data_IF_818871241678
#
_entry.id   IF_818871241678
#
_cell.length_a   1.000
_cell.length_b   1.000
_cell.length_c   1.000
_cell.angle_alpha   90.00
_cell.angle_beta   90.00
_cell.angle_gamma   90.00
#
_symmetry.space_group_name_H-M   'P 1'
#
loop_
_entity.id
_entity.type
_entity.pdbx_description
1 polymer ?
#
# COMPACT_ATOMS: atom_id res chain seq x y z
N UNK A 1 10.69 -23.28 15.70
CA UNK A 1 11.46 -22.49 17.26
C UNK A 1 9.87 -22.11 17.58
N UNK A 2 9.93 -22.68 18.96
CA UNK A 2 8.43 -22.16 19.67
C UNK A 2 9.22 -21.41 21.04
N UNK A 3 8.81 -20.22 20.73
CA UNK A 3 9.11 -19.06 21.50
C UNK A 3 8.36 -19.45 23.37
N UNK A 4 9.39 -19.50 24.26
CA UNK A 4 8.71 -19.95 25.42
C UNK A 4 9.13 -18.70 26.45
N UNK A 5 8.63 -18.36 27.92
CA UNK A 5 8.80 -17.28 28.79
C UNK A 5 8.95 -16.15 28.39
N UNK A 6 8.38 -15.55 27.34
CA UNK A 6 7.69 -14.08 26.88
C UNK A 6 9.21 -13.99 26.05
N UNK A 7 9.71 -15.09 25.53
CA UNK A 7 10.80 -14.41 24.40
C UNK A 7 10.44 -14.49 23.24
N UNK A 8 10.59 -14.17 22.34
CA UNK A 8 9.58 -13.21 21.06
C UNK A 8 10.53 -13.53 20.16
N UNK A 9 10.22 -14.18 18.82
CA UNK A 9 11.41 -14.69 17.58
C UNK A 9 11.66 -13.50 16.61
N UNK A 10 12.35 -12.97 16.34
CA UNK A 10 12.71 -12.39 14.81
C UNK A 10 12.77 -13.62 13.89
N UNK A 11 12.09 -13.07 13.31
CA UNK A 11 12.24 -13.95 11.56
C UNK A 11 12.20 -12.76 10.50
N UNK A 12 13.53 -13.06 9.42
CA UNK A 12 13.92 -12.26 8.42
C UNK A 12 14.34 -13.19 7.72
N UNK A 13 14.44 -12.92 6.32
CA UNK A 13 15.08 -13.29 4.92
C UNK A 13 14.37 -13.21 4.10
N UNK A 14 14.87 -13.80 3.03
CA UNK A 14 14.11 -13.79 1.22
C UNK A 14 13.43 -15.23 1.04
N UNK A 15 12.75 -15.57 0.32
CA UNK A 15 11.99 -16.71 0.14
C UNK A 15 11.46 -16.37 -1.20
N UNK A 16 12.37 -17.32 -1.79
CA UNK A 16 11.86 -17.53 -4.02
C UNK A 16 11.43 -18.46 -3.73
N UNK A 17 9.68 -17.86 -4.40
CA UNK A 17 8.12 -18.41 -4.71
C UNK A 17 8.01 -19.06 -6.10
N UNK A 18 7.28 -19.41 -6.60
CA UNK A 18 6.87 -19.75 -7.93
C UNK A 18 5.81 -18.37 -7.59
N UNK A 19 5.15 -17.65 -9.36
CA UNK A 19 4.29 -16.63 -9.17
C UNK A 19 3.25 -17.38 -9.51
N UNK A 20 2.52 -18.28 -8.09
CA UNK A 20 1.25 -19.01 -8.33
C UNK A 20 0.51 -18.46 -6.70
N UNK A 21 -0.40 -18.45 -6.50
CA UNK A 21 -0.97 -18.35 -5.44
C UNK A 21 -0.25 -19.57 -4.13
N UNK A 22 0.05 -18.64 -3.12
CA UNK A 22 0.70 -19.68 -2.13
C UNK A 22 0.52 -19.27 -0.56
N UNK A 23 0.57 -19.72 0.24
CA UNK A 23 0.54 -19.39 1.73
C UNK A 23 1.99 -19.57 2.55
N UNK A 24 2.55 -18.35 2.88
CA UNK A 24 3.55 -18.69 3.93
C UNK A 24 3.26 -18.59 5.61
N UNK A 25 3.33 -18.82 6.34
CA UNK A 25 2.73 -19.06 8.14
C UNK A 25 4.00 -18.96 8.83
N UNK A 26 3.84 -18.56 10.34
CA UNK A 26 4.31 -19.06 11.41
C UNK A 26 3.11 -19.59 12.38
N UNK A 27 3.31 -20.58 12.61
CA UNK A 27 2.37 -20.92 13.79
C UNK A 27 2.80 -21.45 14.63
N UNK A 28 1.82 -22.59 15.58
CA UNK A 28 2.07 -23.43 16.56
C UNK A 28 2.25 -24.45 16.49
N UNK A 29 3.69 -25.16 16.95
CA UNK A 29 3.86 -26.30 16.36
C UNK A 29 5.26 -26.61 15.32
N UNK A 30 5.29 -28.01 15.92
CA UNK A 30 6.71 -27.94 14.95
C UNK A 30 6.13 -28.59 13.49
N UNK A 31 6.81 -27.65 11.85
CA UNK A 31 6.74 -27.86 11.19
C UNK A 31 7.36 -28.92 10.44
N UNK A 32 6.62 -30.17 9.74
CA UNK A 32 7.05 -31.29 9.26
C UNK A 32 6.38 -31.28 7.79
N UNK A 33 6.97 -32.57 7.38
CA UNK A 33 6.74 -32.22 5.82
C UNK A 33 6.18 -33.83 5.62
N UNK A 34 4.02 -34.69 5.75
CA UNK A 34 3.95 -35.61 5.84
C UNK A 34 3.14 -35.97 4.65
N UNK A 35 3.71 -36.81 3.93
CA UNK A 35 2.84 -36.89 2.80
C UNK A 35 2.68 -35.72 1.56
N UNK A 36 3.86 -35.13 1.41
CA UNK A 36 4.10 -34.00 0.83
C UNK A 36 3.12 -32.41 1.12
N UNK A 37 2.55 -32.90 2.36
CA UNK A 37 2.10 -31.75 2.81
C UNK A 37 2.51 -31.14 4.24
N UNK A 38 2.72 -29.51 4.13
CA UNK A 38 3.44 -29.20 5.44
C UNK A 38 2.32 -28.74 6.27
N UNK A 39 2.71 -29.65 7.56
CA UNK A 39 1.97 -29.98 8.88
C UNK A 39 2.59 -29.32 10.26
N UNK A 40 1.80 -28.94 11.18
CA UNK A 40 2.43 -28.69 12.35
C UNK A 40 1.78 -29.62 13.34
N UNK A 41 2.77 -30.48 13.43
CA UNK A 41 2.74 -31.22 14.99
C UNK A 41 2.74 -30.19 16.25
N UNK A 42 1.55 -30.19 17.31
CA UNK A 42 1.39 -29.26 18.45
C UNK A 42 0.44 -30.36 19.38
N UNK A 43 0.36 -30.23 20.67
CA UNK A 43 -0.53 -30.79 21.24
C UNK A 43 -1.51 -29.25 22.15
N UNK A 44 -2.80 -29.97 22.24
CA UNK A 44 -3.77 -28.75 22.90
C UNK A 44 -3.42 -28.22 24.04
N UNK A 45 -2.95 -28.96 24.90
CA UNK A 45 -1.95 -28.04 25.93
C UNK A 45 -1.04 -27.01 25.64
N UNK A 46 -0.49 -26.87 24.83
CA UNK A 46 0.24 -26.04 24.04
C UNK A 46 -0.07 -24.72 24.25
N UNK A 47 -1.54 -25.02 23.03
CA UNK A 47 -2.43 -23.74 22.83
C UNK A 47 -3.64 -23.29 24.13
N UNK A 48 -3.47 -24.13 25.30
CA UNK A 48 -4.19 -23.70 26.35
C UNK A 48 -3.24 -23.50 27.00
N UNK A 49 -1.83 -23.35 27.56
CA UNK A 49 -0.84 -23.24 28.28
C UNK A 49 -0.42 -21.04 27.85
N UNK A 50 -0.85 -20.71 26.23
CA UNK A 50 -0.81 -18.94 26.65
C UNK A 50 0.13 -19.23 25.07
N UNK A 51 -0.13 -19.80 23.97
CA UNK A 51 0.98 -19.59 22.98
C UNK A 51 0.44 -18.10 22.26
N UNK A 52 1.19 -17.32 22.51
CA UNK A 52 1.10 -15.87 22.30
C UNK A 52 1.23 -15.52 20.93
N UNK A 53 0.40 -15.42 19.70
CA UNK A 53 0.69 -14.97 19.36
C UNK A 53 0.52 -13.31 18.02
N UNK A 54 0.84 -12.64 18.85
CA UNK A 54 1.28 -11.11 19.20
C UNK A 54 2.41 -11.29 18.51
N UNK A 55 2.49 -10.15 17.30
CA UNK A 55 3.29 -9.87 16.27
C UNK A 55 3.44 -8.40 15.69
N UNK A 56 4.62 -7.82 15.32
CA UNK A 56 4.72 -6.74 14.68
C UNK A 56 5.49 -7.11 12.99
N UNK A 57 4.81 -7.01 12.06
CA UNK A 57 5.31 -6.88 10.84
C UNK A 57 6.49 -5.83 10.10
N UNK A 58 7.52 -5.89 10.44
CA UNK A 58 8.47 -4.76 10.35
C UNK A 58 8.13 -4.87 8.90
N UNK A 59 8.70 -5.39 7.75
CA UNK A 59 8.88 -5.57 6.56
C UNK A 59 8.14 -6.47 5.83
N UNK A 60 7.76 -6.39 4.34
CA UNK A 60 6.71 -7.52 3.81
C UNK A 60 7.29 -7.17 2.72
N UNK A 61 7.53 -7.13 1.40
CA UNK A 61 7.92 -6.81 0.46
C UNK A 61 7.97 -7.78 -0.98
N UNK A 62 7.44 -7.71 -1.96
CA UNK A 62 7.22 -9.00 -2.95
C UNK A 62 8.34 -8.13 -4.69
N UNK A 63 9.53 -8.43 -4.37
CA UNK A 63 10.23 -7.80 -5.31
C UNK A 63 11.17 -6.67 -4.84
N UNK A 64 11.35 -5.98 -5.69
CA UNK A 64 12.39 -4.55 -5.83
C UNK A 64 11.50 -3.42 -5.12
N UNK A 65 11.67 -2.93 -4.07
CA UNK A 65 11.28 -1.94 -3.19
C UNK A 65 11.40 -0.73 -3.77
N UNK A 66 9.90 -0.12 -4.45
CA UNK A 66 10.22 1.68 -5.06
C UNK A 66 9.87 2.69 -4.26
N UNK A 67 9.96 3.81 -4.48
CA UNK A 67 10.47 4.72 -3.69
C UNK A 67 9.31 5.32 -4.02
N UNK A 68 8.21 5.89 -2.74
CA UNK A 68 6.96 6.23 -2.82
C UNK A 68 5.93 5.43 -2.66
N UNK A 69 6.22 4.00 -2.86
CA UNK A 69 5.27 3.01 -2.70
C UNK A 69 5.29 2.36 -1.48
N UNK A 70 4.03 3.00 -0.65
CA UNK A 70 4.36 2.33 1.01
C UNK A 70 3.73 0.78 0.57
N UNK A 71 4.21 0.04 1.59
CA UNK A 71 4.02 -1.50 1.75
C UNK A 71 2.64 -1.68 3.10
N UNK A 72 1.15 -1.98 2.64
CA UNK A 72 0.53 -2.10 3.58
C UNK A 72 0.27 -2.46 4.84
N UNK A 73 1.55 -3.70 5.18
CA UNK A 73 1.69 -4.73 6.37
C UNK A 73 2.99 -3.81 7.16
N UNK A 74 3.98 -3.01 6.77
CA UNK A 74 4.77 -2.43 6.74
C UNK A 74 4.53 -1.59 8.62
N UNK A 75 5.52 -2.47 9.94
CA UNK A 75 4.68 -1.47 10.87
C UNK A 75 3.46 -2.12 11.58
N UNK A 76 2.56 -2.93 10.77
CA UNK A 76 1.56 -3.21 11.57
C UNK A 76 2.08 -3.76 12.59
N UNK A 77 1.40 -3.71 13.79
CA UNK A 77 1.49 -4.46 15.15
C UNK A 77 0.16 -5.09 15.84
N UNK A 78 -0.21 -6.62 16.12
CA UNK A 78 -1.33 -7.30 16.73
C UNK A 78 -0.60 -7.95 17.95
N UNK A 79 -1.14 -7.34 19.37
CA UNK A 79 -1.09 -7.37 20.32
C UNK A 79 -1.96 -8.47 20.91
N UNK A 80 -1.62 -9.75 21.45
CA UNK A 80 -3.08 -10.65 22.13
C UNK A 80 -2.64 -10.61 23.75
N UNK A 81 -3.61 -10.09 24.36
CA UNK A 81 -3.39 -9.94 25.48
C UNK A 81 -4.16 -11.48 26.76
N UNK A 82 -4.89 -12.11 25.84
CA UNK A 82 -5.35 -13.19 26.04
C UNK A 82 -6.12 -14.04 24.91
N UNK A 83 -6.36 -15.38 24.92
CA UNK A 83 -6.51 -16.33 24.17
C UNK A 83 -5.37 -16.95 23.02
N UNK A 84 -6.17 -17.55 22.00
CA UNK A 84 -5.26 -17.91 21.24
C UNK A 84 -5.46 -17.71 19.55
N UNK A 85 -4.99 -16.73 19.08
CA UNK A 85 -5.76 -15.80 17.76
C UNK A 85 -4.93 -16.53 16.26
N UNK A 86 -5.59 -16.82 15.36
CA UNK A 86 -5.07 -16.93 14.12
C UNK A 86 -5.67 -16.00 13.08
N UNK A 87 -3.88 -15.06 12.68
CA UNK A 87 -4.57 -13.95 12.17
C UNK A 87 -3.99 -14.46 10.61
N UNK A 88 -5.22 -14.16 9.67
CA UNK A 88 -5.09 -14.27 8.26
C UNK A 88 -4.92 -13.00 7.95
N UNK A 89 -3.68 -12.60 7.00
CA UNK A 89 -3.74 -11.63 6.17
C UNK A 89 -3.73 -12.23 4.56
N UNK A 90 -4.52 -11.92 3.76
CA UNK A 90 -4.81 -11.83 2.13
C UNK A 90 -3.98 -10.93 1.13
N UNK A 91 -3.32 -11.38 0.76
CA UNK A 91 -2.23 -10.23 0.04
C UNK A 91 -2.48 -10.65 -1.10
N UNK A 92 -3.16 -9.71 -1.79
CA UNK A 92 -3.29 -9.68 -3.40
C UNK A 92 -1.99 -8.45 -4.27
N UNK A 93 -1.64 -9.28 -4.81
CA UNK A 93 -0.07 -9.10 -5.51
C UNK A 93 -0.26 -8.53 -6.82
N UNK A 94 -0.21 -7.17 -7.06
CA UNK A 94 -0.53 -6.35 -8.49
C UNK A 94 0.86 -5.95 -9.06
N UNK A 95 1.23 -6.90 -10.02
CA UNK A 95 2.67 -6.95 -10.57
C UNK A 95 2.16 -5.22 -11.62
N UNK A 96 4.04 -4.69 -11.01
CA UNK A 96 3.76 -3.34 -11.74
C UNK A 96 5.33 -2.54 -12.12
N UNK A 97 4.76 -2.45 -13.51
CA UNK A 97 5.94 -2.13 -14.16
C UNK A 97 6.68 -0.47 -14.00
N UNK A 98 7.46 0.13 -13.35
CA UNK A 98 7.79 1.13 -12.91
C UNK A 98 8.66 1.56 -14.21
N UNK A 99 8.13 2.60 -15.07
CA UNK A 99 8.91 3.09 -16.18
C UNK A 99 9.78 4.83 -15.73
N UNK A 100 10.53 5.02 -15.54
CA UNK A 100 11.29 6.00 -15.10
C UNK A 100 11.92 6.57 -16.28
N UNK A 101 12.02 7.63 -16.74
CA UNK A 101 12.08 8.66 -17.86
C UNK A 101 13.24 8.12 -18.39
N UNK A 102 14.35 7.96 -17.49
CA UNK A 102 15.47 7.94 -18.21
C UNK A 102 16.47 6.11 -17.40
N UNK A 103 15.76 5.65 -16.80
CA UNK A 103 15.88 4.47 -16.25
C UNK A 103 15.64 3.03 -17.24
N UNK A 104 16.24 2.49 -16.50
CA UNK A 104 15.70 0.46 -16.97
C UNK A 104 14.07 0.36 -16.28
N UNK A 105 13.38 -0.07 -17.30
CA UNK A 105 12.07 -0.50 -16.76
C UNK A 105 12.17 -1.58 -15.13
N UNK A 106 11.23 -1.16 -14.11
CA UNK A 106 11.60 -1.67 -13.16
C UNK A 106 10.31 -2.62 -12.69
N UNK A 107 10.44 -4.00 -12.63
CA UNK A 107 9.36 -4.92 -12.44
C UNK A 107 9.32 -4.79 -11.19
N UNK A 108 8.04 -4.95 -10.66
CA UNK A 108 7.93 -5.08 -9.32
C UNK A 108 6.66 -5.18 -8.68
N UNK A 109 6.42 -5.76 -7.64
CA UNK A 109 4.57 -5.57 -7.10
C UNK A 109 4.44 -4.61 -6.07
N UNK A 110 2.94 -4.35 -6.37
CA UNK A 110 2.13 -3.49 -5.72
C UNK A 110 1.48 -4.71 -4.59
N UNK A 111 0.97 -4.49 -3.78
CA UNK A 111 0.33 -5.48 -2.73
C UNK A 111 -0.63 -4.95 -1.99
N UNK A 112 -2.07 -5.22 -1.72
CA UNK A 112 -3.49 -4.82 -0.76
C UNK A 112 -3.31 -5.87 0.17
N UNK A 113 -3.86 -5.64 1.29
CA UNK A 113 -4.30 -6.89 2.29
C UNK A 113 -5.53 -6.36 2.86
N UNK A 114 -6.16 -7.50 3.24
CA UNK A 114 -7.39 -7.87 3.91
C UNK A 114 -7.15 -8.95 4.94
N UNK A 115 -6.87 -8.43 6.59
CA UNK A 115 -6.86 -8.87 7.40
C UNK A 115 -7.98 -9.34 8.24
N UNK A 116 -7.60 -10.88 8.67
CA UNK A 116 -8.80 -11.68 9.45
C UNK A 116 -8.34 -11.80 10.87
N UNK A 117 -8.81 -11.85 11.69
CA UNK A 117 -8.78 -12.72 12.93
C UNK A 117 -9.80 -13.41 13.87
N UNK A 118 -9.03 -14.76 14.55
CA UNK A 118 -10.39 -15.52 14.61
C UNK A 118 -9.64 -15.99 16.30
N UNK A 119 -10.13 -15.94 17.01
CA UNK A 119 -9.87 -17.28 18.30
C UNK A 119 -9.89 -18.55 18.09
N UNK A 120 -8.78 -18.72 18.09
CA UNK A 120 -8.90 -20.43 17.90
C UNK A 120 -9.52 -20.96 18.75
N UNK A 121 -9.46 -20.92 20.41
CA UNK A 121 -10.24 -21.86 21.57
C UNK A 121 -11.59 -21.74 21.87
N UNK A 122 -12.52 -22.46 21.40
CA UNK A 122 -14.20 -22.84 21.51
C UNK A 122 -14.03 -23.22 23.34
N UNK A 123 -15.28 -22.58 23.60
CA UNK A 123 -15.74 -22.46 24.81
C UNK A 123 -15.92 -23.80 25.48
N UNK A 124 -15.97 -24.91 24.79
CA UNK A 124 -16.25 -26.21 24.66
C UNK A 124 -14.86 -27.44 24.38
N UNK A 125 -13.71 -26.40 24.39
CA UNK A 125 -12.29 -27.51 24.15
C UNK A 125 -12.23 -27.54 22.82
N UNK A 126 -12.72 -27.44 22.00
CA UNK A 126 -12.52 -28.21 20.43
C UNK A 126 -11.37 -26.52 20.08
N UNK A 127 -10.98 -26.99 18.84
CA UNK A 127 -9.66 -25.82 18.21
C UNK A 127 -10.38 -26.08 17.38
N UNK A 128 -11.12 -24.14 16.94
CA UNK A 128 -11.51 -23.85 15.63
C UNK A 128 -10.61 -23.85 14.47
N UNK A 129 -9.10 -23.80 14.80
CA UNK A 129 -7.58 -23.60 13.84
C UNK A 129 -6.88 -23.54 14.48
N UNK A 130 -5.58 -23.45 13.82
CA UNK A 130 -4.52 -23.57 14.35
C UNK A 130 -3.81 -21.76 14.50
N UNK A 131 -3.25 -21.32 15.82
CA UNK A 131 -3.22 -20.19 16.47
C UNK A 131 -1.44 -20.21 15.47
N UNK A 132 -1.84 -18.69 14.74
CA UNK A 132 -0.35 -18.17 13.87
C UNK A 132 -0.71 -17.21 13.02
N UNK A 133 0.40 -16.66 12.57
CA UNK A 133 0.05 -16.03 11.32
C UNK A 133 0.26 -16.47 10.05
N UNK A 134 -0.65 -15.95 8.92
CA UNK A 134 -0.83 -16.37 7.25
C UNK A 134 -1.20 -15.63 6.73
N UNK A 135 0.34 -15.47 6.08
CA UNK A 135 0.19 -14.49 4.74
C UNK A 135 -0.18 -15.15 3.69
N UNK A 136 -1.47 -15.42 3.26
CA UNK A 136 -1.86 -15.95 1.73
C UNK A 136 -1.72 -15.00 0.68
N UNK A 137 -1.07 -14.88 -0.05
CA UNK A 137 -0.77 -14.08 -1.42
C UNK A 137 -1.22 -15.06 -2.68
N UNK A 138 -1.66 -13.92 -3.65
CA UNK A 138 -2.42 -14.47 -4.70
C UNK A 138 -1.87 -13.21 -5.82
N UNK A 139 -1.71 -14.04 -7.25
CA UNK A 139 -1.30 -12.55 -8.03
C UNK A 139 -2.64 -12.18 -9.02
N UNK A 140 -3.24 -11.01 -8.86
CA UNK A 140 -3.74 -10.35 -9.98
C UNK A 140 -3.36 -10.48 -11.20
N UNK A 141 -4.42 -10.95 -12.13
CA UNK A 141 -4.30 -10.96 -13.11
C UNK A 141 -4.15 -9.78 -14.23
N UNK A 142 -3.90 -8.74 -13.87
CA UNK A 142 -3.56 -7.24 -14.74
C UNK A 142 -2.35 -7.17 -14.33
N UNK A 143 -2.14 -6.17 -15.13
CA UNK A 143 -0.75 -5.59 -14.50
C UNK A 143 -0.82 -3.91 -14.49
N UNK A 144 -0.07 -3.28 -13.67
CA UNK A 144 -0.55 -1.79 -13.87
C UNK A 144 1.10 -1.47 -14.19
N UNK A 145 1.25 -0.18 -15.36
CA UNK A 145 2.26 0.48 -15.53
C UNK A 145 2.19 2.14 -15.40
N UNK A 146 3.00 2.23 -14.61
CA UNK A 146 3.48 3.35 -13.90
C UNK A 146 4.38 4.24 -15.29
N UNK A 147 3.85 5.36 -15.84
CA UNK A 147 4.72 6.10 -16.65
C UNK A 147 5.32 7.24 -15.79
N UNK A 148 6.50 7.65 -15.49
CA UNK A 148 6.56 9.21 -15.30
C UNK A 148 6.92 10.19 -16.53
N UNK A 149 5.78 11.53 -16.43
CA UNK A 149 5.67 12.37 -17.18
C UNK A 149 6.12 13.37 -16.87
N UNK A 150 7.53 14.34 -16.74
CA UNK A 150 8.04 15.29 -16.78
C UNK A 150 6.97 16.63 -17.26
N UNK A 151 6.73 17.39 -16.75
CA UNK A 151 5.99 18.87 -17.64
C UNK A 151 7.63 19.11 -18.60
N UNK A 152 7.56 19.84 -19.21
CA UNK A 152 8.42 20.32 -20.20
C UNK A 152 8.45 22.04 -19.88
N UNK A 153 9.74 21.92 -19.50
CA UNK A 153 10.07 23.69 -19.67
C UNK A 153 9.12 24.85 -20.03
N UNK A 154 8.95 24.01 -21.44
CA UNK A 154 8.06 25.08 -22.74
C UNK A 154 6.45 25.34 -21.71
N UNK A 155 6.08 24.55 -20.92
CA UNK A 155 5.13 24.71 -20.18
C UNK A 155 4.80 26.03 -19.23
N UNK A 156 5.98 26.08 -18.77
CA UNK A 156 6.60 26.81 -17.67
C UNK A 156 6.57 28.61 -18.95
N UNK A 157 7.00 28.33 -19.89
CA UNK A 157 7.20 29.76 -20.82
C UNK A 157 5.61 30.02 -21.44
N UNK A 158 4.69 29.22 -21.86
CA UNK A 158 3.44 28.96 -21.92
C UNK A 158 3.00 29.95 -21.12
N UNK A 159 2.68 29.60 -20.05
CA UNK A 159 2.30 30.47 -18.75
C UNK A 159 2.90 31.20 -18.49
N UNK A 160 3.77 31.84 -18.86
CA UNK A 160 4.91 32.85 -18.40
C UNK A 160 3.68 33.97 -19.59
N UNK A 161 3.94 33.47 -20.86
CA UNK A 161 3.24 34.56 -22.00
C UNK A 161 2.09 34.70 -22.18
N UNK A 162 0.82 33.96 -21.18
CA UNK A 162 -0.41 33.72 -20.97
C UNK A 162 -0.43 34.94 -20.01
N UNK A 163 0.20 34.57 -18.96
CA UNK A 163 0.08 35.67 -17.95
C UNK A 163 0.56 37.07 -18.36
N UNK A 164 1.27 37.27 -19.13
CA UNK A 164 1.88 38.78 -19.57
C UNK A 164 0.61 39.46 -20.57
N UNK A 165 0.22 38.60 -21.33
CA UNK A 165 -0.75 38.60 -22.08
C UNK A 165 -2.47 38.84 -22.09
N UNK A 166 -2.49 37.99 -20.61
CA UNK A 166 -3.86 38.43 -19.44
C UNK A 166 -3.47 39.85 -18.94
N UNK A 167 -2.50 40.51 -18.75
CA UNK A 167 -2.36 41.46 -17.84
C UNK A 167 -2.55 42.44 -19.65
N UNK A 168 -2.15 42.06 -20.22
CA UNK A 168 -2.41 43.82 -20.99
C UNK A 168 -3.21 44.07 -21.84
N UNK A 169 -4.23 42.93 -21.72
CA UNK A 169 -5.68 42.82 -22.48
C UNK A 169 -6.34 42.90 -21.29
N UNK A 170 -6.11 43.10 -20.11
CA UNK A 170 -7.55 43.53 -19.23
C UNK A 170 -6.77 45.13 -19.12
N UNK A 171 -5.75 45.34 -19.07
CA UNK A 171 -4.96 47.15 -18.79
C UNK A 171 -6.17 47.74 -20.21
N UNK A 172 -5.85 46.83 -21.23
CA UNK A 172 -6.16 47.72 -22.52
C UNK A 172 -7.71 47.69 -22.74
N UNK A 173 -8.43 46.50 -22.12
CA UNK A 173 -10.12 46.97 -22.00
C UNK A 173 -10.46 47.95 -20.79
N UNK A 174 -9.62 47.79 -19.94
CA UNK A 174 -9.95 48.63 -18.60
C UNK A 174 -9.67 50.46 -19.20
N UNK A 175 -9.06 50.76 -20.29
CA UNK A 175 -8.54 51.94 -20.49
C UNK A 175 -9.62 52.66 -21.90
N UNK A 176 -9.58 51.36 -22.83
CA UNK A 176 -10.56 51.14 -23.23
C UNK A 176 -12.21 51.89 -22.90
N UNK A 177 -12.75 51.40 -21.72
CA UNK A 177 -13.66 51.75 -21.15
C UNK A 177 -13.79 53.20 -20.64
N UNK A 178 -12.57 53.48 -19.85
CA UNK A 178 -12.48 54.69 -19.18
C UNK A 178 -12.43 56.03 -20.44
N UNK A 179 -11.82 55.49 -21.05
CA UNK A 179 -11.97 56.64 -22.92
C UNK A 179 -12.93 57.21 -23.58
N UNK A 180 -14.08 56.05 -23.47
CA UNK A 180 -14.85 55.56 -23.89
C UNK A 180 -16.33 56.58 -23.25
N UNK A 181 -15.88 56.41 -22.02
CA UNK A 181 -16.82 56.97 -20.64
C UNK A 181 -16.45 58.58 -20.56
N UNK A 182 -15.37 59.03 -20.14
CA UNK A 182 -14.62 60.22 -20.37
C UNK A 182 -15.09 61.01 -21.38
N UNK A 183 -15.17 60.41 -23.14
CA UNK A 183 -15.46 61.09 -24.24
C UNK A 183 -16.82 61.43 -24.30
N UNK A 184 -18.04 60.50 -23.59
CA UNK A 184 -18.99 60.63 -23.42
C UNK A 184 -19.47 61.40 -22.73
N UNK A 185 -19.25 61.99 -21.38
CA UNK A 185 -19.26 62.56 -20.14
C UNK A 185 -18.83 63.73 -20.76
N UNK A 186 -17.74 64.02 -21.41
CA UNK A 186 -16.74 65.52 -21.77
C UNK A 186 -17.40 66.18 -23.05
N UNK A 187 -18.49 65.35 -23.81
CA UNK A 187 -19.05 66.08 -24.93
C UNK A 187 -20.50 66.84 -24.36
N UNK A 188 -20.42 68.60 -24.86
CA UNK A 188 -21.72 69.07 -23.52
C UNK A 188 -22.73 69.03 -24.97
N UNK A 189 -23.86 68.71 -24.50
CA UNK A 189 -24.93 68.62 -24.66
C UNK A 189 -25.07 70.30 -25.54
N UNK A 190 -24.49 70.15 -27.05
CA UNK A 190 -25.40 71.12 -27.93
C UNK A 190 -27.02 71.01 -27.93
N UNK A 191 -27.62 71.81 -27.53
CA UNK A 191 -29.03 72.68 -27.22
C UNK A 191 -29.46 73.06 -28.33
N UNK A 192 -30.43 72.04 -29.09
CA UNK A 192 -30.74 72.70 -30.29
C UNK A 192 -31.95 73.93 -29.77
#
# INVERSE_FOLDING_TARGET
MQCRNSVGCQVHGDVRVSKVGGNVHVALGKSTIRDGKHVHEFNLKDVSDGFNTSHIIHRLEFGQRVPGVESPLEGTAKIVVKGAYMFHYYIKLVPTLFETGNGKPLYTHQYSVTGKEKDVLVRQGELAGLPGVFLVYEFTPFMVQKTEKDVPFTHFLISVCAIIGGVFTVASLIDAILYRTVKKLGKPKSVA
#
